data_IF_486736492161
#
_entry.id   IF_486736492161
#
_cell.length_a   1.000
_cell.length_b   1.000
_cell.length_c   1.000
_cell.angle_alpha   90.00
_cell.angle_beta   90.00
_cell.angle_gamma   90.00
#
_symmetry.space_group_name_H-M   'P 1'
#
loop_
_entity.id
_entity.type
_entity.pdbx_description
1 polymer ?
#
# COMPACT_ATOMS: atom_id res chain seq x y z
N UNK A 1 3.25 1.65 -1.65
CA UNK A 1 3.73 3.38 -1.39
C UNK A 1 5.11 3.72 -1.26
N UNK A 2 5.55 4.51 -2.04
CA UNK A 2 6.49 5.20 -1.58
C UNK A 2 6.46 5.84 0.07
N UNK A 3 8.04 6.03 0.75
CA UNK A 3 8.55 6.87 1.69
C UNK A 3 7.47 7.71 2.24
N UNK A 4 7.32 8.56 1.57
CA UNK A 4 6.78 9.98 1.24
C UNK A 4 4.96 9.98 1.32
N UNK A 5 4.26 9.06 0.51
CA UNK A 5 3.21 8.97 0.92
C UNK A 5 2.70 8.17 1.90
N UNK A 6 3.42 7.23 2.60
CA UNK A 6 3.27 6.68 3.98
C UNK A 6 3.20 7.42 4.27
N UNK A 7 4.30 8.63 4.82
CA UNK A 7 4.10 9.52 5.93
C UNK A 7 2.97 10.28 5.95
N UNK A 8 2.43 10.39 4.39
CA UNK A 8 1.12 10.99 4.45
C UNK A 8 -0.07 10.65 5.45
N UNK A 9 -0.43 9.37 5.03
CA UNK A 9 -0.87 7.94 5.36
C UNK A 9 -0.62 8.46 6.98
N UNK A 10 0.42 8.00 7.79
CA UNK A 10 0.69 8.33 9.20
C UNK A 10 -0.09 9.62 9.64
N UNK A 11 0.36 10.39 9.18
CA UNK A 11 -0.13 11.68 9.18
C UNK A 11 -1.70 12.13 9.54
N UNK A 12 -2.34 10.99 8.47
CA UNK A 12 -3.56 11.46 8.14
C UNK A 12 -4.06 10.40 9.43
N UNK A 13 -3.50 9.69 9.53
CA UNK A 13 -4.25 8.65 11.08
C UNK A 13 -3.91 8.83 12.33
N UNK A 14 -2.69 10.18 12.16
CA UNK A 14 -2.57 10.99 13.26
C UNK A 14 -3.88 11.78 13.87
N UNK A 15 -3.63 12.92 12.46
CA UNK A 15 -4.80 13.75 12.83
C UNK A 15 -6.35 13.22 12.59
N UNK A 16 -6.67 12.16 12.35
CA UNK A 16 -8.03 11.39 12.59
C UNK A 16 -7.99 11.18 14.03
N UNK A 17 -7.21 10.59 14.85
CA UNK A 17 -6.96 10.54 15.86
C UNK A 17 -6.90 11.91 16.82
N UNK A 18 -6.47 12.97 16.53
CA UNK A 18 -6.25 14.36 16.69
C UNK A 18 -7.83 14.99 16.52
N UNK A 19 -8.56 14.47 15.72
CA UNK A 19 -9.99 14.91 15.86
C UNK A 19 -9.72 16.03 14.78
N UNK A 20 -8.91 16.53 14.23
CA UNK A 20 -8.49 17.61 13.48
C UNK A 20 -8.73 17.33 11.60
N UNK A 21 -9.06 16.29 11.30
CA UNK A 21 -9.45 15.71 10.36
C UNK A 21 -11.06 14.82 10.94
N UNK A 22 -12.25 14.94 10.42
CA UNK A 22 -13.61 13.68 11.06
C UNK A 22 -13.47 12.83 10.03
N UNK A 23 -14.24 11.94 11.06
CA UNK A 23 -14.27 10.20 10.91
C UNK A 23 -14.70 10.28 9.27
N UNK A 24 -16.42 11.38 8.88
CA UNK A 24 -17.20 11.71 7.78
C UNK A 24 -16.39 12.23 6.81
N UNK A 25 -15.29 13.08 6.80
CA UNK A 25 -14.74 13.58 5.69
C UNK A 25 -13.99 12.83 4.75
N UNK A 26 -14.16 13.12 3.37
CA UNK A 26 -13.29 12.72 2.09
C UNK A 26 -12.38 13.43 1.96
N UNK A 27 -10.74 12.45 2.17
CA UNK A 27 -9.63 12.82 1.88
C UNK A 27 -8.95 11.73 0.69
N UNK A 28 -7.93 12.48 0.13
CA UNK A 28 -7.44 12.31 -1.15
C UNK A 28 -5.94 11.90 -0.36
N UNK A 29 -5.01 11.26 -0.91
CA UNK A 29 -3.56 11.45 -0.48
C UNK A 29 -2.79 10.44 -1.82
N UNK A 30 -2.26 11.91 -1.82
CA UNK A 30 -0.73 11.41 -3.11
C UNK A 30 0.23 10.72 -2.84
N UNK A 31 0.24 9.65 -3.49
CA UNK A 31 1.84 8.78 -3.70
C UNK A 31 2.25 9.03 -4.54
N UNK A 32 3.93 9.96 -4.33
CA UNK A 32 4.05 10.64 -5.21
C UNK A 32 5.26 9.50 -6.04
N UNK A 33 5.21 8.39 -5.82
CA UNK A 33 6.13 7.20 -6.46
C UNK A 33 5.82 6.11 -6.36
N UNK A 34 6.26 5.00 -6.78
CA UNK A 34 6.33 3.19 -6.78
C UNK A 34 6.93 3.07 -5.50
N UNK A 35 6.55 2.19 -4.44
CA UNK A 35 7.24 1.72 -3.62
C UNK A 35 8.36 1.05 -3.69
N UNK A 36 8.56 0.22 -5.13
CA UNK A 36 9.16 -0.44 -6.07
C UNK A 36 10.40 0.05 -6.44
N UNK A 37 10.84 1.43 -5.55
CA UNK A 37 12.17 2.18 -6.06
C UNK A 37 13.27 1.97 -5.07
N UNK A 38 12.48 1.06 -4.07
CA UNK A 38 12.99 1.22 -2.54
C UNK A 38 13.27 -0.38 -2.58
N UNK A 39 14.36 -0.68 -1.37
CA UNK A 39 14.74 -2.26 -1.21
C UNK A 39 13.19 -3.00 -0.74
N UNK A 40 13.18 -4.19 -1.13
CA UNK A 40 11.91 -4.55 -0.82
C UNK A 40 12.36 -5.92 -0.35
N UNK A 41 11.47 -6.54 0.92
CA UNK A 41 11.81 -7.83 1.29
C UNK A 41 11.62 -8.63 0.24
N UNK A 42 12.10 -9.73 -0.08
CA UNK A 42 12.49 -11.06 -1.35
C UNK A 42 11.29 -11.38 -1.98
N UNK A 43 10.91 -11.84 -2.86
CA UNK A 43 9.45 -12.04 -3.06
C UNK A 43 9.76 -13.76 -3.44
N UNK A 44 9.37 -14.90 -2.79
CA UNK A 44 10.19 -16.12 -3.27
C UNK A 44 8.61 -16.35 -3.36
N UNK A 45 7.42 -16.57 -3.03
CA UNK A 45 6.20 -16.92 -4.56
C UNK A 45 6.64 -16.72 -5.71
N UNK A 46 6.66 -17.87 -6.41
CA UNK A 46 6.82 -18.21 -8.09
C UNK A 46 5.54 -18.93 -8.48
N UNK A 47 5.33 -17.73 -9.94
CA UNK A 47 3.92 -18.75 -10.94
C UNK A 47 5.31 -19.26 -12.01
N UNK A 48 4.77 -20.67 -12.05
CA UNK A 48 5.21 -21.02 -14.11
C UNK A 48 3.64 -20.75 -14.62
N UNK A 49 4.72 -19.75 -15.68
CA UNK A 49 3.23 -19.11 -16.71
C UNK A 49 3.43 -20.01 -17.74
N UNK A 50 4.15 -21.33 -17.90
CA UNK A 50 3.83 -22.65 -19.03
C UNK A 50 2.72 -23.65 -18.54
N UNK A 51 2.66 -23.42 -16.99
CA UNK A 51 1.92 -24.54 -16.77
C UNK A 51 0.15 -23.74 -17.05
N UNK A 52 -0.92 -24.71 -16.38
CA UNK A 52 -2.35 -23.88 -16.50
C UNK A 52 -2.21 -23.46 -15.04
N UNK A 53 -2.76 -22.60 -14.72
CA UNK A 53 -2.80 -21.51 -13.51
C UNK A 53 -3.72 -22.29 -12.81
N UNK A 54 -3.51 -22.45 -10.89
CA UNK A 54 -4.69 -23.15 -10.63
C UNK A 54 -4.81 -21.93 -9.77
N UNK A 55 -6.25 -21.43 -10.27
CA UNK A 55 -6.71 -19.65 -9.47
C UNK A 55 -7.37 -21.01 -7.96
N UNK A 56 -7.24 -21.88 -7.71
CA UNK A 56 -7.79 -22.23 -6.14
C UNK A 56 -6.45 -21.98 -5.07
N UNK A 57 -5.24 -21.47 -5.20
CA UNK A 57 -4.05 -21.47 -5.04
C UNK A 57 -3.92 -19.90 -4.44
N UNK A 58 -4.76 -19.35 -4.99
CA UNK A 58 -4.61 -17.71 -4.91
C UNK A 58 -5.56 -17.03 -4.25
N UNK A 59 -6.40 -17.81 -2.97
CA UNK A 59 -6.81 -16.93 -1.76
C UNK A 59 -5.89 -16.74 -0.84
#
# INVERSE_FOLDING_TARGET
LCPEGAATYAAYKKELASGRVRADESVVLFNCATGLKYDMPPVTRWLDRHEPVDYSTMR
#
